data_IF_807834842480
#
_entry.id   IF_807834842480
#
_cell.length_a   1.000
_cell.length_b   1.000
_cell.length_c   1.000
_cell.angle_alpha   90.00
_cell.angle_beta   90.00
_cell.angle_gamma   90.00
#
_symmetry.space_group_name_H-M   'P 1'
#
loop_
_entity.id
_entity.type
_entity.pdbx_description
1 polymer ?
#
# COMPACT_ATOMS: atom_id res chain seq x y z
N UNK A 1 14.43 -16.68 -23.35
CA UNK A 1 13.88 -15.90 -22.63
C UNK A 1 15.04 -15.76 -21.53
N UNK A 2 15.91 -14.70 -21.24
CA UNK A 2 17.03 -14.26 -20.37
C UNK A 2 16.18 -13.43 -19.14
N UNK A 3 15.71 -14.48 -17.99
CA UNK A 3 16.03 -13.46 -16.87
C UNK A 3 16.97 -13.12 -16.34
N UNK A 4 16.76 -11.77 -15.80
CA UNK A 4 17.95 -11.23 -15.34
C UNK A 4 17.97 -11.64 -14.03
N UNK A 5 19.01 -12.41 -13.26
CA UNK A 5 18.86 -12.72 -11.98
C UNK A 5 19.53 -11.47 -11.26
N UNK A 6 18.54 -10.65 -10.82
CA UNK A 6 19.19 -9.76 -9.45
C UNK A 6 19.59 -10.62 -8.61
N UNK A 7 21.01 -10.90 -8.70
CA UNK A 7 21.87 -11.94 -7.36
C UNK A 7 21.52 -10.83 -6.14
N UNK A 8 21.02 -10.91 -5.24
CA UNK A 8 20.83 -10.52 -3.92
C UNK A 8 23.01 -10.21 -3.16
N UNK A 9 23.73 -9.09 -3.34
CA UNK A 9 24.78 -8.50 -3.04
C UNK A 9 24.96 -9.33 -1.85
N UNK A 10 25.51 -10.62 -1.49
CA UNK A 10 25.93 -11.42 0.05
C UNK A 10 26.17 -9.91 1.02
N UNK A 11 25.54 -9.78 1.85
CA UNK A 11 25.59 -9.19 2.84
C UNK A 11 24.26 -7.66 3.33
N UNK A 12 23.54 -7.92 2.23
CA UNK A 12 22.59 -6.73 1.87
C UNK A 12 20.88 -7.86 2.62
N UNK A 13 21.06 -8.69 3.33
CA UNK A 13 19.45 -9.04 3.80
C UNK A 13 19.39 -7.93 4.62
N UNK A 14 17.82 -7.70 4.54
CA UNK A 14 17.35 -6.73 5.70
C UNK A 14 17.31 -7.07 7.42
N UNK A 15 17.68 -6.07 7.64
CA UNK A 15 17.53 -6.42 9.42
C UNK A 15 15.99 -6.77 9.84
N UNK A 16 16.20 -7.30 10.99
CA UNK A 16 14.73 -7.53 11.60
C UNK A 16 14.26 -6.32 11.55
N UNK A 17 14.73 -5.30 11.97
CA UNK A 17 14.26 -4.03 12.27
C UNK A 17 13.83 -3.43 10.78
N UNK A 18 14.25 -3.83 9.95
CA UNK A 18 13.66 -3.13 8.45
C UNK A 18 12.79 -3.70 8.33
N UNK A 19 12.99 -5.30 8.17
CA UNK A 19 11.15 -6.01 8.45
C UNK A 19 10.49 -5.96 8.96
N UNK A 20 10.75 -5.70 10.19
CA UNK A 20 9.74 -4.83 11.09
C UNK A 20 8.75 -3.42 10.78
N UNK A 21 10.01 -2.38 9.99
CA UNK A 21 9.56 -1.58 9.29
C UNK A 21 8.23 -1.89 8.54
N UNK A 22 8.81 -2.78 7.26
CA UNK A 22 7.74 -3.25 6.38
C UNK A 22 6.49 -3.29 6.78
N UNK A 23 6.58 -4.40 7.65
CA UNK A 23 4.91 -5.08 8.12
C UNK A 23 4.29 -4.13 9.32
N UNK A 24 5.02 -2.84 9.60
CA UNK A 24 4.64 -1.48 9.89
C UNK A 24 3.74 -0.69 8.84
N UNK A 25 3.95 -1.08 7.49
CA UNK A 25 3.70 -0.46 6.16
C UNK A 25 2.50 -1.05 5.39
N UNK A 26 2.22 -2.44 5.99
CA UNK A 26 1.54 -3.32 5.20
C UNK A 26 -0.32 -2.76 5.53
N UNK A 27 -0.66 -2.74 6.56
CA UNK A 27 -1.74 -2.08 6.90
C UNK A 27 -2.62 -0.55 6.01
N UNK A 28 -1.60 -0.02 5.56
CA UNK A 28 -1.60 1.23 4.35
C UNK A 28 -1.69 0.37 3.08
N UNK A 29 -0.64 -0.31 2.41
CA UNK A 29 -0.18 -1.13 1.70
C UNK A 29 -1.61 -1.73 0.96
N UNK A 30 -2.34 -2.51 1.99
CA UNK A 30 -3.69 -3.19 2.02
C UNK A 30 -4.68 -2.20 1.91
N UNK A 31 -4.45 -0.86 2.24
CA UNK A 31 -5.65 -0.38 1.86
C UNK A 31 -5.67 0.43 0.79
N UNK A 32 -4.82 0.27 0.03
CA UNK A 32 -4.56 1.09 -1.49
C UNK A 32 -4.55 0.24 -2.21
N UNK A 33 -4.34 -1.42 -2.30
CA UNK A 33 -4.82 -2.39 -3.01
C UNK A 33 -6.53 -2.55 -3.13
N UNK A 34 -7.27 -2.52 -2.18
CA UNK A 34 -8.85 -2.53 -1.93
C UNK A 34 -9.00 -1.12 -2.65
N UNK A 35 -8.64 -0.27 -2.63
CA UNK A 35 -8.67 1.25 -3.27
C UNK A 35 -8.53 0.40 -4.72
N UNK A 36 -7.61 0.58 -5.24
CA UNK A 36 -7.37 0.38 -6.64
C UNK A 36 -7.86 -1.46 -7.01
N UNK A 37 -8.44 -2.19 -6.70
CA UNK A 37 -9.08 -2.88 -6.82
C UNK A 37 -10.91 -2.41 -7.05
N UNK A 38 -11.29 -1.49 -6.17
CA UNK A 38 -12.54 -0.83 -6.24
C UNK A 38 -12.59 -0.22 -7.24
N UNK A 39 -11.83 0.90 -7.96
CA UNK A 39 -11.82 1.66 -8.86
C UNK A 39 -11.44 0.65 -10.29
N UNK A 40 -10.63 -0.88 -10.36
CA UNK A 40 -10.73 -1.37 -11.44
C UNK A 40 -12.13 -1.67 -11.73
N UNK A 41 -13.21 -2.14 -10.27
CA UNK A 41 -14.36 -3.07 -10.96
C UNK A 41 -15.15 -1.65 -11.19
N UNK A 42 -15.01 -0.44 -10.93
CA UNK A 42 -16.12 0.84 -11.45
C UNK A 42 -15.24 0.54 -12.38
N UNK A 43 -14.14 0.98 -13.06
CA UNK A 43 -13.88 0.87 -14.09
C UNK A 43 -14.29 -0.22 -15.26
N UNK A 44 -14.16 -1.46 -14.96
CA UNK A 44 -14.79 -2.04 -15.18
C UNK A 44 -16.01 -2.47 -15.78
N UNK A 45 -17.08 -1.63 -14.65
CA UNK A 45 -18.85 -1.52 -14.74
C UNK A 45 -18.98 -0.92 -16.21
N UNK A 46 -18.01 0.25 -16.29
CA UNK A 46 -18.29 1.09 -17.32
C UNK A 46 -19.89 1.69 -17.01
N UNK A 47 -20.50 1.73 -18.07
CA UNK A 47 -22.01 2.30 -18.46
C UNK A 47 -22.99 1.93 -17.32
N UNK A 48 -22.31 0.88 -16.83
CA UNK A 48 -23.41 -0.28 -15.98
C UNK A 48 -22.85 0.28 -14.28
N UNK A 49 -22.13 0.86 -14.60
CA UNK A 49 -21.61 1.39 -12.68
C UNK A 49 -22.91 2.16 -11.97
N UNK A 50 -23.05 1.26 -11.09
CA UNK A 50 -24.15 1.93 -9.87
C UNK A 50 -23.47 3.17 -8.80
N UNK A 51 -24.58 3.92 -8.54
CA UNK A 51 -24.11 4.61 -7.13
C UNK A 51 -23.44 3.61 -6.49
N UNK A 52 -23.35 2.67 -6.07
CA UNK A 52 -23.04 1.58 -4.83
C UNK A 52 -21.40 1.55 -5.11
N UNK A 53 -21.10 1.66 -6.55
CA UNK A 53 -19.74 1.44 -6.60
C UNK A 53 -18.90 2.79 -6.52
N UNK A 54 -19.46 3.60 -7.02
CA UNK A 54 -18.87 5.13 -6.30
C UNK A 54 -18.56 5.34 -4.76
N UNK A 55 -19.29 4.75 -4.42
CA UNK A 55 -19.40 5.14 -2.43
C UNK A 55 -18.70 3.77 -1.76
N UNK A 56 -18.24 2.74 -3.08
CA UNK A 56 -16.99 1.52 -2.30
C UNK A 56 -15.52 2.36 -2.85
N UNK A 57 -15.82 2.90 -4.08
CA UNK A 57 -14.34 3.69 -4.42
C UNK A 57 -13.90 4.53 -3.27
N UNK A 58 -14.87 5.15 -2.82
CA UNK A 58 -15.02 6.60 -1.67
C UNK A 58 -14.61 6.20 -0.54
N UNK A 59 -15.07 4.95 0.24
CA UNK A 59 -15.19 4.56 1.43
C UNK A 59 -13.47 3.60 1.41
N UNK A 60 -13.14 3.05 -0.25
CA UNK A 60 -11.93 2.55 0.23
C UNK A 60 -10.79 3.53 0.38
N UNK A 61 -11.15 4.84 -0.41
CA UNK A 61 -10.05 6.23 -0.39
C UNK A 61 -10.01 6.69 1.29
N UNK A 62 -10.96 6.46 1.80
CA UNK A 62 -11.22 6.70 3.42
C UNK A 62 -10.47 5.87 4.33
N UNK A 63 -10.68 5.04 3.97
CA UNK A 63 -9.52 3.53 4.66
C UNK A 63 -7.86 4.00 4.87
N UNK A 64 -7.68 4.49 3.15
CA UNK A 64 -5.95 4.94 3.09
C UNK A 64 -5.81 5.77 3.56
N UNK A 65 -6.85 7.05 3.56
CA UNK A 65 -6.36 7.88 4.74
C UNK A 65 -6.40 7.60 5.78
N UNK A 66 -7.10 7.06 6.53
CA UNK A 66 -7.12 6.18 7.85
C UNK A 66 -5.87 5.41 8.11
N UNK A 67 -5.55 4.76 7.71
CA UNK A 67 -4.45 4.04 7.42
C UNK A 67 -2.72 4.49 7.23
N UNK A 68 -3.13 5.68 6.40
CA UNK A 68 -1.85 6.13 6.36
C UNK A 68 -1.43 7.55 7.58
N UNK A 69 -2.66 8.24 8.19
CA UNK A 69 -2.76 8.97 9.41
C UNK A 69 -2.37 8.03 10.62
N UNK A 70 -2.43 6.37 10.65
CA UNK A 70 -2.14 5.18 11.45
C UNK A 70 -0.68 4.99 11.52
N UNK A 71 0.12 5.33 10.88
CA UNK A 71 1.01 4.95 10.02
C UNK A 71 2.12 5.84 10.60
N UNK A 72 1.81 7.36 10.24
CA UNK A 72 2.63 8.47 9.96
C UNK A 72 2.83 8.60 11.85
N UNK A 73 1.68 8.30 12.49
CA UNK A 73 1.31 8.38 14.12
C UNK A 73 2.21 7.36 14.86
N UNK A 74 2.69 6.05 14.51
CA UNK A 74 4.16 5.35 14.35
C UNK A 74 5.03 4.95 14.30
N UNK A 75 5.29 6.43 13.45
CA UNK A 75 6.97 6.83 12.94
C UNK A 75 7.03 8.46 13.53
N UNK A 76 7.02 8.72 14.32
CA UNK A 76 6.73 10.08 14.78
C UNK A 76 8.62 10.62 14.90
N UNK A 77 9.88 9.62 14.38
CA UNK A 77 10.86 9.90 14.16
C UNK A 77 11.41 8.88 13.51
N UNK A 78 11.14 9.05 12.06
CA UNK A 78 12.40 8.91 11.11
C UNK A 78 13.55 9.54 11.07
N UNK A 79 14.73 9.58 11.22
CA UNK A 79 16.03 9.65 11.71
C UNK A 79 16.05 10.93 10.66
N UNK A 80 16.37 12.09 10.47
CA UNK A 80 16.91 12.97 9.45
C UNK A 80 18.74 12.25 9.87
N UNK A 81 19.07 11.59 8.58
CA UNK A 81 20.68 11.35 8.90
C UNK A 81 20.91 12.52 8.48
N UNK A 82 22.17 13.16 9.32
CA UNK A 82 22.81 14.09 9.30
C UNK A 82 24.41 13.62 8.71
#
# INVERSE_FOLDING_TARGET
MSIIHLSAVRGEEPSAAELAAIEQEWPLIEAELDLLNAQIAFINAGPSASVLDSRRVRRAAHRVVDAARVLADRAPEAEVVA
#
